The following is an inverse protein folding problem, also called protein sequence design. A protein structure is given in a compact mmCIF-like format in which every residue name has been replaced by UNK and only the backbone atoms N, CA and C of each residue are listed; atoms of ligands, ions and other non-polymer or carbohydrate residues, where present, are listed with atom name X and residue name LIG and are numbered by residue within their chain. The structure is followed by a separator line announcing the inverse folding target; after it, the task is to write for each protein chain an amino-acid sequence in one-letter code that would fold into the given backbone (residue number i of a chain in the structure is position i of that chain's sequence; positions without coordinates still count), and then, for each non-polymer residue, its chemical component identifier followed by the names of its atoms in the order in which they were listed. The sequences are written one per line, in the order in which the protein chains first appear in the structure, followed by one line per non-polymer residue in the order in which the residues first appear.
data_IF_723147136297
#
_entry.id   IF_723147136297
#
_cell.length_a   1.000
_cell.length_b   1.000
_cell.length_c   1.000
_cell.angle_alpha   90.00
_cell.angle_beta   90.00
_cell.angle_gamma   90.00
#
_symmetry.space_group_name_H-M   'P 1'
#
loop_
_entity.id
_entity.type
_entity.pdbx_description
1 polymer ?
#
# COMPACT_ATOMS: atom_id res chain seq x y z
N UNK A 1 100.89 -93.63 -28.94
CA UNK A 1 100.83 -93.73 -30.32
C UNK A 1 99.46 -93.24 -30.61
N UNK A 2 99.46 -91.75 -31.65
CA UNK A 2 98.67 -91.66 -32.09
C UNK A 2 97.50 -90.83 -31.07
N UNK A 3 97.51 -89.58 -31.21
CA UNK A 3 96.99 -88.29 -32.48
C UNK A 3 95.37 -88.16 -32.75
N UNK A 4 95.02 -87.28 -33.18
CA UNK A 4 95.25 -85.55 -33.12
C UNK A 4 93.82 -84.73 -32.85
N UNK A 5 94.10 -83.51 -32.23
CA UNK A 5 93.45 -82.51 -32.71
C UNK A 5 91.81 -81.93 -31.69
N UNK A 6 91.77 -80.75 -31.40
CA UNK A 6 90.76 -79.90 -31.27
C UNK A 6 90.13 -79.72 -30.48
N UNK A 7 89.66 -78.42 -29.29
CA UNK A 7 89.92 -77.55 -29.34
C UNK A 7 87.81 -77.03 -28.82
N UNK A 8 87.78 -77.07 -27.83
CA UNK A 8 87.19 -76.00 -27.30
C UNK A 8 86.87 -76.28 -25.70
N UNK A 9 86.73 -75.52 -24.77
CA UNK A 9 86.73 -75.29 -23.05
C UNK A 9 85.88 -74.86 -22.69
N UNK A 10 84.88 -75.45 -21.80
CA UNK A 10 84.21 -75.28 -20.81
C UNK A 10 84.61 -74.40 -19.92
N UNK A 11 83.51 -73.11 -19.38
CA UNK A 11 84.20 -72.66 -18.34
C UNK A 11 83.00 -71.79 -17.83
N UNK A 12 82.19 -71.00 -16.83
CA UNK A 12 81.97 -71.61 -15.16
C UNK A 12 81.27 -70.93 -14.61
N UNK A 13 80.58 -71.84 -13.53
CA UNK A 13 79.76 -70.71 -12.73
C UNK A 13 80.69 -69.85 -11.48
N UNK A 14 80.26 -69.39 -10.75
CA UNK A 14 78.82 -69.08 -9.67
C UNK A 14 78.49 -67.77 -9.15
N UNK A 15 77.85 -67.84 -7.79
CA UNK A 15 77.07 -67.10 -7.76
C UNK A 15 77.50 -65.75 -6.81
N UNK A 16 76.11 -64.96 -5.93
CA UNK A 16 76.31 -63.93 -4.80
C UNK A 16 75.17 -63.59 -4.64
N UNK A 17 74.81 -63.26 -2.98
CA UNK A 17 74.08 -62.32 -2.16
C UNK A 17 72.67 -61.48 -2.64
N UNK A 18 71.85 -61.65 -1.79
CA UNK A 18 71.23 -61.45 -0.88
C UNK A 18 71.01 -59.72 -0.83
N UNK A 19 69.17 -59.39 0.25
CA UNK A 19 69.04 -58.48 0.71
C UNK A 19 69.31 -57.34 0.22
N UNK A 20 67.98 -56.56 -0.29
CA UNK A 20 67.31 -55.31 -0.45
C UNK A 20 65.51 -55.36 0.16
N UNK A 21 66.03 -54.80 1.33
CA UNK A 21 64.74 -54.27 2.19
C UNK A 21 64.05 -53.08 1.30
N UNK A 22 62.57 -53.49 1.24
CA UNK A 22 61.47 -52.91 0.83
C UNK A 22 60.40 -53.16 1.30
N UNK A 23 60.29 -52.72 2.90
CA UNK A 23 58.72 -52.96 3.47
C UNK A 23 57.63 -52.25 2.59
N UNK A 24 57.25 -53.23 1.80
CA UNK A 24 55.45 -52.93 1.09
C UNK A 24 54.76 -51.99 2.13
N UNK A 25 54.54 -50.99 2.10
CA UNK A 25 53.48 -50.22 2.65
C UNK A 25 52.18 -51.53 3.34
N UNK A 26 52.28 -51.15 4.56
CA UNK A 26 50.79 -51.38 4.82
C UNK A 26 49.93 -50.26 4.20
N UNK A 27 48.86 -50.73 3.20
CA UNK A 27 47.43 -49.95 2.63
C UNK A 27 47.00 -49.44 3.73
N UNK A 28 47.04 -48.16 4.17
CA UNK A 28 45.96 -47.99 5.59
C UNK A 28 44.80 -47.66 5.08
N UNK A 29 43.80 -48.57 4.63
CA UNK A 29 42.64 -48.63 4.39
C UNK A 29 42.23 -47.13 5.30
N UNK A 30 42.05 -45.89 4.88
CA UNK A 30 41.23 -44.78 4.99
C UNK A 30 40.11 -45.35 4.70
N UNK A 31 38.82 -44.90 5.53
CA UNK A 31 37.92 -44.94 6.10
C UNK A 31 37.04 -44.27 4.94
N UNK A 32 36.56 -44.95 3.60
CA UNK A 32 35.87 -44.58 2.16
C UNK A 32 35.13 -43.30 2.69
N UNK A 33 34.95 -42.33 2.87
CA UNK A 33 34.07 -41.62 2.68
C UNK A 33 32.32 -42.31 2.30
N UNK A 34 31.96 -42.83 3.58
CA UNK A 34 30.64 -43.60 2.88
C UNK A 34 29.91 -42.62 2.25
N UNK A 35 30.22 -43.23 0.80
CA UNK A 35 29.20 -42.32 -0.36
C UNK A 35 27.63 -42.64 -0.17
N UNK A 36 27.09 -41.96 0.23
CA UNK A 36 25.34 -41.85 0.35
C UNK A 36 25.07 -42.30 -0.91
N UNK A 37 24.09 -43.47 -0.88
CA UNK A 37 23.78 -44.19 -2.00
C UNK A 37 23.17 -43.45 -2.78
N UNK A 38 23.51 -43.42 -4.35
CA UNK A 38 22.78 -42.39 -5.25
C UNK A 38 21.32 -42.52 -5.42
N UNK A 39 20.54 -43.69 -4.72
CA UNK A 39 19.21 -44.01 -4.10
C UNK A 39 18.77 -42.78 -3.53
N UNK A 40 19.56 -43.30 -2.57
CA UNK A 40 19.03 -41.92 -0.83
C UNK A 40 18.98 -40.16 -1.21
N UNK A 41 19.87 -39.90 -1.79
CA UNK A 41 20.10 -38.76 -2.28
C UNK A 41 19.07 -38.78 -3.24
N UNK A 42 18.87 -39.07 -4.07
CA UNK A 42 18.03 -39.03 -5.00
C UNK A 42 16.44 -38.93 -5.09
N UNK A 43 15.94 -39.80 -3.17
CA UNK A 43 15.00 -40.06 -2.63
C UNK A 43 14.75 -39.02 -1.90
N UNK A 44 16.06 -38.39 -1.97
CA UNK A 44 15.78 -37.22 -0.40
C UNK A 44 15.53 -35.90 -1.12
N UNK A 45 16.15 -35.75 -2.97
CA UNK A 45 16.01 -35.02 -3.51
C UNK A 45 14.45 -34.81 -3.48
N UNK A 46 13.87 -35.66 -3.92
CA UNK A 46 12.05 -35.73 -4.64
C UNK A 46 11.42 -35.78 -3.35
N UNK A 47 11.67 -36.06 -2.16
CA UNK A 47 11.32 -35.65 -0.86
C UNK A 47 11.36 -34.42 -0.66
N UNK A 48 12.45 -33.18 -0.87
CA UNK A 48 12.29 -31.94 0.07
C UNK A 48 11.74 -31.12 -1.98
N UNK A 49 12.10 -31.40 -2.88
CA UNK A 49 11.03 -30.88 -4.13
C UNK A 49 9.94 -31.39 -3.43
N UNK A 50 9.12 -32.33 -3.12
CA UNK A 50 7.59 -32.09 -3.30
C UNK A 50 7.16 -31.41 -1.85
N UNK A 51 8.38 -31.40 -0.69
CA UNK A 51 7.87 -30.34 0.23
C UNK A 51 7.91 -28.76 -0.59
N UNK A 52 8.71 -28.46 -1.14
CA UNK A 52 9.19 -27.10 -1.44
C UNK A 52 7.57 -26.83 -2.29
N UNK A 53 7.30 -27.81 -3.35
CA UNK A 53 6.26 -27.49 -4.19
C UNK A 53 4.72 -27.29 -2.94
N UNK A 54 4.73 -28.00 -2.29
CA UNK A 54 3.24 -27.75 -1.16
C UNK A 54 3.78 -26.31 -0.41
N UNK A 55 4.82 -26.26 -0.38
CA UNK A 55 5.11 -25.00 0.48
C UNK A 55 4.60 -23.97 -0.39
N UNK A 56 5.26 -23.77 -2.07
CA UNK A 56 4.99 -22.84 -3.02
C UNK A 56 3.50 -23.00 -3.40
N UNK A 57 2.96 -23.96 -3.32
CA UNK A 57 1.48 -23.93 -3.46
C UNK A 57 0.72 -23.01 -2.27
N UNK A 58 1.00 -23.54 -0.85
CA UNK A 58 0.14 -22.10 0.30
C UNK A 58 0.65 -21.05 0.36
N UNK A 59 1.93 -20.51 -0.12
CA UNK A 59 1.48 -19.04 -0.63
C UNK A 59 1.33 -19.03 -1.08
N UNK A 60 1.04 -19.63 -2.86
CA UNK A 60 0.61 -19.03 -4.10
C UNK A 60 -1.28 -18.96 -3.35
N UNK A 61 -1.85 -19.59 -2.67
CA UNK A 61 -3.27 -19.46 -2.50
C UNK A 61 -3.72 -18.08 -1.21
N UNK A 62 -2.37 -17.89 -0.06
CA UNK A 62 -2.36 -17.01 0.76
C UNK A 62 -2.42 -15.82 -0.42
N UNK A 63 -1.52 -15.56 -0.90
CA UNK A 63 -1.14 -14.49 -1.98
C UNK A 63 -2.56 -14.05 -2.74
N UNK A 64 -3.14 -15.05 -3.57
CA UNK A 64 -4.27 -15.10 -4.56
C UNK A 64 -5.57 -14.29 -2.94
N UNK A 65 -5.41 -15.24 -1.48
CA UNK A 65 -6.65 -14.75 -1.24
C UNK A 65 -6.48 -13.17 -0.61
N UNK A 66 -5.16 -12.94 -0.16
CA UNK A 66 -4.68 -11.56 0.00
C UNK A 66 -5.00 -10.56 -0.83
N UNK A 67 -4.77 -10.59 -2.52
CA UNK A 67 -4.98 -9.73 -3.50
C UNK A 67 -6.56 -9.80 -3.32
N UNK A 68 -7.06 -10.96 -3.38
CA UNK A 68 -8.81 -10.77 -3.49
C UNK A 68 -9.66 -10.07 -2.52
N UNK A 69 -9.31 -9.83 -1.05
CA UNK A 69 -9.50 -9.11 0.36
C UNK A 69 -8.77 -7.39 -0.07
N UNK A 70 -7.64 -7.41 -0.97
CA UNK A 70 -7.34 -6.17 -0.84
C UNK A 70 -8.14 -5.25 -2.35
N UNK A 71 -8.41 -6.08 -3.16
CA UNK A 71 -9.08 -5.65 -4.23
C UNK A 71 -10.68 -5.19 -3.84
N UNK A 72 -10.92 -5.95 -2.80
CA UNK A 72 -12.59 -5.95 -2.32
C UNK A 72 -12.45 -4.46 -1.25
N UNK A 73 -11.38 -4.23 -0.29
CA UNK A 73 -11.38 -2.81 0.50
C UNK A 73 -11.18 -1.95 -0.74
N UNK A 74 -10.26 -1.88 -1.40
CA UNK A 74 -9.98 -0.57 -2.87
C UNK A 74 -11.47 -0.63 -3.53
N UNK A 75 -11.95 -1.51 -3.63
CA UNK A 75 -13.59 -1.02 -4.00
C UNK A 75 -14.51 -0.22 -3.02
N UNK A 76 -14.27 -0.83 -1.78
CA UNK A 76 -14.89 -0.14 -0.64
C UNK A 76 -14.79 1.00 -0.35
N UNK A 77 -13.78 1.39 -0.36
CA UNK A 77 -12.49 2.35 -0.08
C UNK A 77 -13.12 3.28 -1.21
N UNK A 78 -12.79 3.51 -2.57
CA UNK A 78 -13.30 3.87 -3.78
C UNK A 78 -14.74 4.25 -3.17
N UNK A 79 -15.83 3.43 -3.16
CA UNK A 79 -17.04 4.22 -2.36
C UNK A 79 -17.36 4.84 -1.65
N UNK A 80 -16.76 4.90 -0.48
CA UNK A 80 -16.66 5.67 0.64
C UNK A 80 -16.40 6.81 -0.13
N UNK A 81 -15.19 6.87 -0.45
CA UNK A 81 -14.78 8.18 -0.97
C UNK A 81 -15.90 8.91 -2.45
N UNK A 82 -16.23 7.99 -2.85
CA UNK A 82 -17.61 8.70 -3.96
C UNK A 82 -18.67 9.41 -2.83
N UNK A 83 -18.93 8.16 -2.08
CA UNK A 83 -20.03 8.79 -1.10
C UNK A 83 -19.68 10.06 -0.08
N UNK A 84 -18.42 9.85 0.12
CA UNK A 84 -18.25 11.28 0.94
C UNK A 84 -17.68 12.39 0.23
N UNK A 85 -17.60 12.23 -1.08
CA UNK A 85 -17.68 13.51 -2.07
C UNK A 85 -19.11 13.86 -2.06
N UNK A 86 -19.68 13.04 -2.64
CA UNK A 86 -21.18 12.97 -2.90
C UNK A 86 -21.85 14.04 -1.85
N UNK A 87 -22.05 13.31 -0.24
CA UNK A 87 -22.47 14.47 0.80
C UNK A 87 -22.04 15.88 1.27
N UNK A 88 -20.44 16.02 0.82
CA UNK A 88 -19.94 16.86 0.62
C UNK A 88 -20.40 18.19 -0.27
N UNK A 89 -20.81 17.93 -1.58
CA UNK A 89 -21.33 18.51 -2.23
C UNK A 89 -22.64 18.87 -1.85
N UNK A 90 -23.37 18.07 -1.59
CA UNK A 90 -24.68 17.84 -1.41
C UNK A 90 -24.92 18.79 0.25
N UNK A 91 -24.33 18.84 1.23
CA UNK A 91 -24.61 20.00 2.09
C UNK A 91 -23.74 21.54 1.77
N UNK A 92 -23.34 21.65 0.94
CA UNK A 92 -22.49 22.72 0.61
C UNK A 92 -23.65 23.39 -0.54
N UNK A 93 -24.17 23.29 -1.25
CA UNK A 93 -25.19 23.13 -2.38
C UNK A 93 -26.46 23.43 -1.12
N UNK A 94 -26.70 22.76 -0.49
CA UNK A 94 -27.69 23.09 1.05
C UNK A 94 -27.63 24.35 1.33
N UNK A 95 -26.32 24.78 1.72
CA UNK A 95 -25.77 25.72 2.71
C UNK A 95 -26.19 27.20 1.50
N UNK A 96 -25.81 26.83 0.33
CA UNK A 96 -25.57 28.28 -0.58
C UNK A 96 -27.18 28.18 -0.98
N UNK A 97 -27.99 27.35 -1.30
CA UNK A 97 -29.15 27.58 -1.08
C UNK A 97 -30.28 28.14 -0.26
N UNK A 98 -29.98 27.91 1.30
CA UNK A 98 -30.01 29.31 1.99
C UNK A 98 -29.96 30.48 2.24
N UNK A 99 -28.60 30.30 1.87
CA UNK A 99 -28.15 31.44 1.86
C UNK A 99 -28.70 32.60 0.61
N UNK A 100 -29.14 31.60 -0.54
CA UNK A 100 -30.08 32.30 -1.56
C UNK A 100 -31.17 33.07 -1.02
N UNK A 101 -32.21 32.15 -0.56
CA UNK A 101 -33.28 32.03 -0.05
C UNK A 101 -33.21 33.63 1.09
N UNK A 102 -31.98 33.55 2.05
CA UNK A 102 -32.20 34.64 2.93
C UNK A 102 -31.65 35.75 2.29
N UNK A 103 -31.03 35.99 1.21
CA UNK A 103 -30.73 37.29 0.33
C UNK A 103 -31.83 37.59 -0.62
N UNK A 104 -32.81 36.79 -0.43
CA UNK A 104 -34.24 37.27 -1.56
C UNK A 104 -35.30 38.02 -0.26
N UNK A 105 -35.40 37.24 1.18
CA UNK A 105 -35.76 37.61 2.13
C UNK A 105 -35.82 38.99 2.90
N UNK A 106 -34.15 39.31 2.97
CA UNK A 106 -33.21 40.39 3.08
C UNK A 106 -33.62 41.20 2.21
N UNK A 107 -34.46 41.25 0.85
CA UNK A 107 -34.24 41.94 -0.33
C UNK A 107 -35.66 42.57 -0.34
N UNK A 108 -36.68 41.61 0.49
CA UNK A 108 -37.75 42.24 0.58
C UNK A 108 -38.18 43.37 1.03
N UNK A 109 -39.05 44.08 0.66
CA UNK A 109 -39.31 45.69 1.65
C UNK A 109 -40.72 45.63 2.35
N UNK A 110 -40.96 45.77 3.70
CA UNK A 110 -39.94 45.73 4.59
C UNK A 110 -39.34 44.42 4.70
N UNK A 111 -37.70 44.25 4.88
CA UNK A 111 -36.83 42.85 5.05
C UNK A 111 -37.71 41.69 6.24
N UNK A 112 -37.74 40.85 5.32
CA UNK A 112 -38.31 39.47 6.45
C UNK A 112 -37.14 39.21 7.21
N UNK A 113 -37.17 39.75 8.76
CA UNK A 113 -35.77 39.42 9.46
C UNK A 113 -36.12 38.00 9.99
N UNK A 114 -37.37 37.40 10.63
CA UNK A 114 -37.35 36.69 10.87
C UNK A 114 -36.85 35.20 10.04
N UNK A 115 -37.40 35.37 9.08
CA UNK A 115 -36.94 33.92 8.58
C UNK A 115 -35.61 34.27 7.47
N UNK A 116 -34.84 35.55 7.64
CA UNK A 116 -33.40 35.86 7.18
C UNK A 116 -32.44 34.85 8.23
N UNK A 117 -33.21 35.14 9.80
CA UNK A 117 -32.57 34.72 10.43
C UNK A 117 -32.42 33.38 11.04
N UNK A 118 -34.19 32.56 10.19
CA UNK A 118 -33.92 30.96 10.37
C UNK A 118 -33.23 30.93 9.25
N UNK A 119 -33.02 31.25 8.18
CA UNK A 119 -32.37 30.77 6.67
C UNK A 119 -30.77 30.97 6.98
N UNK A 120 -30.30 31.81 7.87
CA UNK A 120 -28.70 31.80 8.29
C UNK A 120 -28.60 30.99 9.59
N UNK A 121 -29.46 30.24 10.13
CA UNK A 121 -29.30 29.43 10.90
C UNK A 121 -29.07 28.10 10.66
N UNK A 122 -30.29 27.59 9.35
CA UNK A 122 -29.78 26.39 8.85
C UNK A 122 -28.80 26.62 7.49
N UNK A 123 -28.64 27.66 6.67
CA UNK A 123 -26.97 27.47 6.28
C UNK A 123 -25.89 27.06 7.38
N UNK A 124 -25.84 27.44 8.48
CA UNK A 124 -24.73 27.42 9.52
C UNK A 124 -24.99 26.08 9.99
N UNK A 125 -25.90 25.36 10.27
CA UNK A 125 -26.23 23.95 10.48
C UNK A 125 -25.79 22.92 8.73
N UNK A 126 -25.94 23.54 7.71
CA UNK A 126 -25.30 22.35 6.71
C UNK A 126 -24.23 22.68 6.72
N UNK A 127 -23.42 23.95 6.87
CA UNK A 127 -22.10 23.95 6.45
C UNK A 127 -21.20 23.35 7.98
N UNK A 128 -21.80 23.33 9.11
CA UNK A 128 -21.32 22.27 10.07
C UNK A 128 -21.30 20.66 10.01
N UNK A 129 -22.47 20.34 9.18
CA UNK A 129 -22.15 19.19 8.89
C UNK A 129 -21.68 18.80 7.79
N UNK A 130 -21.52 19.85 6.84
CA UNK A 130 -20.11 19.53 5.81
C UNK A 130 -18.95 19.51 6.33
N UNK A 131 -18.86 19.85 7.57
CA UNK A 131 -17.58 20.71 8.16
C UNK A 131 -16.27 19.09 7.88
N UNK A 132 -17.01 18.22 8.88
CA UNK A 132 -16.08 16.70 8.81
C UNK A 132 -15.52 16.37 8.01
N UNK A 133 -16.44 16.44 6.90
CA UNK A 133 -16.13 16.03 5.25
C UNK A 133 -14.72 16.90 4.50
N UNK A 134 -15.12 18.24 4.69
CA UNK A 134 -13.97 19.00 4.17
C UNK A 134 -12.35 18.95 4.11
N UNK A 135 -11.73 19.00 3.85
CA UNK A 135 -10.65 19.28 4.04
C UNK A 135 -9.83 20.23 4.92
N UNK A 136 -8.78 20.08 5.80
CA UNK A 136 -8.06 21.30 7.41
C UNK A 136 -8.28 22.43 5.91
N UNK A 137 -8.24 22.96 5.33
CA UNK A 137 -8.25 24.37 4.56
C UNK A 137 -9.55 24.87 4.47
N UNK A 138 -10.27 23.81 3.94
CA UNK A 138 -11.89 24.01 3.75
C UNK A 138 -12.54 24.41 5.07
N UNK A 139 -11.97 22.89 6.50
CA UNK A 139 -12.73 23.23 7.47
C UNK A 139 -12.30 24.60 8.31
N UNK A 140 -11.19 25.26 7.94
CA UNK A 140 -10.35 26.52 8.41
C UNK A 140 -11.57 28.02 8.12
N UNK A 141 -11.75 27.53 6.54
CA UNK A 141 -12.75 28.04 5.81
C UNK A 141 -14.20 28.27 6.29
N UNK A 142 -14.63 27.19 6.11
CA UNK A 142 -16.55 26.58 6.60
C UNK A 142 -16.45 27.27 8.67
N UNK A 143 -15.77 27.24 9.25
CA UNK A 143 -15.68 28.06 10.36
C UNK A 143 -15.50 29.29 10.63
N UNK A 144 -15.28 29.74 9.48
CA UNK A 144 -15.14 31.45 9.69
C UNK A 144 -16.28 32.07 8.67
N UNK A 145 -16.68 30.93 7.71
CA UNK A 145 -18.09 31.77 6.96
C UNK A 145 -19.41 31.18 8.52
N UNK A 146 -19.23 30.31 9.69
CA UNK A 146 -20.39 30.02 10.49
C UNK A 146 -20.28 31.16 11.33
N UNK A 147 -18.97 32.09 11.65
CA UNK A 147 -18.80 33.16 12.37
C UNK A 147 -19.38 34.01 11.85
N UNK A 148 -18.84 34.35 10.88
CA UNK A 148 -19.57 35.63 9.78
C UNK A 148 -20.92 35.44 9.59
N UNK A 149 -21.56 33.92 9.03
CA UNK A 149 -23.22 34.11 9.46
C UNK A 149 -23.82 34.10 10.41
N UNK A 150 -23.37 34.21 12.15
CA UNK A 150 -23.98 34.29 13.24
C UNK A 150 -23.72 36.22 13.63
N UNK A 151 -23.11 36.59 12.71
CA UNK A 151 -22.90 38.47 12.79
C UNK A 151 -24.22 38.82 12.28
N UNK A 152 -24.82 38.10 11.26
CA UNK A 152 -25.38 39.09 10.01
C UNK A 152 -27.00 39.57 10.72
N UNK A 153 -27.33 38.20 11.71
CA UNK A 153 -29.01 38.36 12.00
C UNK A 153 -28.56 40.25 12.66
N UNK A 154 -27.54 40.27 13.84
CA UNK A 154 -27.65 41.81 14.10
C UNK A 154 -27.43 42.97 13.05
N UNK A 155 -26.66 42.68 12.05
CA UNK A 155 -26.37 43.68 11.06
C UNK A 155 -27.86 44.08 10.34
N UNK A 156 -28.46 42.99 9.77
CA UNK A 156 -29.93 43.11 9.15
C UNK A 156 -31.21 43.89 10.09
N UNK A 157 -30.60 43.47 11.66
CA UNK A 157 -31.70 44.96 12.52
C UNK A 157 -31.18 46.24 12.13
N UNK A 158 -29.79 46.57 12.38
CA UNK A 158 -29.19 47.25 12.27
C UNK A 158 -29.29 48.32 10.86
N UNK A 159 -28.70 47.74 9.97
CA UNK A 159 -27.84 48.68 8.79
C UNK A 159 -28.67 47.25 7.39
N UNK A 160 -30.10 46.53 7.12
CA UNK A 160 -30.13 45.98 6.09
C UNK A 160 -29.36 45.79 4.62
N UNK A 161 -28.85 47.44 4.41
CA UNK A 161 -27.94 47.15 3.38
C UNK A 161 -26.74 47.40 3.39
N UNK A 162 -26.16 47.21 4.02
CA UNK A 162 -24.54 46.45 4.95
C UNK A 162 -24.86 45.07 5.13
N UNK A 163 -25.78 44.44 5.46
CA UNK A 163 -26.13 43.33 5.44
C UNK A 163 -25.95 42.49 4.43
N UNK A 164 -27.03 43.18 3.16
CA UNK A 164 -26.97 42.29 2.34
C UNK A 164 -25.02 42.83 1.46
N UNK A 165 -24.50 43.46 1.74
CA UNK A 165 -23.34 43.17 1.44
C UNK A 165 -22.20 42.30 1.88
N UNK A 166 -22.60 42.03 2.99
CA UNK A 166 -21.83 40.83 3.63
C UNK A 166 -22.28 39.59 3.49
N UNK A 167 -23.34 39.52 3.22
CA UNK A 167 -24.38 38.29 3.05
C UNK A 167 -23.93 38.13 1.59
N UNK A 168 -23.25 38.71 0.50
CA UNK A 168 -22.73 38.45 -0.79
C UNK A 168 -21.60 38.06 -0.66
N UNK A 169 -20.67 38.38 0.32
CA UNK A 169 -19.05 38.35 0.39
C UNK A 169 -19.40 36.69 0.81
N UNK A 170 -19.97 36.12 1.81
CA UNK A 170 -20.50 35.40 2.84
C UNK A 170 -20.75 34.47 1.26
N UNK A 171 -21.37 34.99 0.63
CA UNK A 171 -21.87 33.62 -0.92
C UNK A 171 -20.94 33.29 -1.33
N UNK A 172 -19.90 34.31 -2.19
CA UNK A 172 -18.98 34.56 -3.11
C UNK A 172 -18.12 33.53 -2.39
N UNK A 173 -17.75 33.84 -1.23
CA UNK A 173 -16.60 32.85 -0.27
C UNK A 173 -17.28 31.44 -0.23
N UNK A 174 -18.80 31.51 -0.20
CA UNK A 174 -19.20 29.71 0.18
C UNK A 174 -18.86 29.17 -1.53
N UNK A 175 -19.28 29.56 -2.52
CA UNK A 175 -19.06 29.46 -4.00
C UNK A 175 -17.25 29.17 -4.01
N UNK A 176 -16.23 29.57 -3.79
CA UNK A 176 -15.09 29.44 -3.62
C UNK A 176 -14.62 27.91 -3.09
N UNK A 177 -15.27 28.03 -1.79
CA UNK A 177 -15.31 26.95 -0.85
C UNK A 177 -15.65 25.24 -1.61
N UNK A 178 -16.98 25.80 -2.54
CA UNK A 178 -17.60 24.48 -2.90
C UNK A 178 -16.59 24.59 -4.24
N UNK A 179 -16.00 25.26 -5.29
CA UNK A 179 -15.21 25.05 -5.97
C UNK A 179 -14.09 24.60 -5.70
N UNK A 180 -13.76 24.82 -4.67
CA UNK A 180 -12.04 24.30 -4.00
C UNK A 180 -12.18 22.84 -3.51
N UNK A 181 -13.34 22.47 -2.81
CA UNK A 181 -14.09 21.19 -2.65
C UNK A 181 -14.61 19.88 -3.47
N UNK A 182 -15.37 20.63 -4.48
CA UNK A 182 -15.68 19.82 -5.42
C UNK A 182 -15.82 19.41 -6.79
N UNK A 183 -14.81 20.66 -7.17
CA UNK A 183 -14.36 20.83 -8.61
C UNK A 183 -12.96 19.61 -8.76
N UNK A 184 -11.72 19.43 -7.73
CA UNK A 184 -11.23 19.04 -7.51
C UNK A 184 -10.91 17.55 -7.53
N UNK A 185 -11.08 16.82 -9.05
CA UNK A 185 -10.58 15.97 -9.33
C UNK A 185 -10.10 15.67 -10.69
#
# INVERSE_FOLDING_TARGET
MDEERERNGQGQQEPYEREGAEEIAHETVAPQPAVPSRLFTLLLGWVLFAISVVIALVLAVQLVRERQTNAELSERISLLESAVFSARKVFLERAAAELGYASVDLQADPPKRYQVAFRLDEAIRWLRDAEPLLSDSGRTQAQSLQQALRQLPALVEQDPVSARQELAKIQDALERLMSSETKAK
#
